data_IF_679189097520
#
_entry.id   IF_679189097520
#
_cell.length_a   1.000
_cell.length_b   1.000
_cell.length_c   1.000
_cell.angle_alpha   90.00
_cell.angle_beta   90.00
_cell.angle_gamma   90.00
#
_symmetry.space_group_name_H-M   'P 1'
#
loop_
_entity.id
_entity.type
_entity.pdbx_description
1 polymer ?
#
# COMPACT_ATOMS: atom_id res chain seq x y z
N UNK A 1 -12.91 28.13 3.36
CA UNK A 1 -12.51 27.12 3.04
C UNK A 1 -11.07 26.86 1.98
N UNK A 2 -10.35 25.94 2.24
CA UNK A 2 -9.21 26.25 1.41
C UNK A 2 -9.37 25.17 0.18
N UNK A 3 -9.31 26.08 -1.16
CA UNK A 3 -9.82 25.49 -2.22
C UNK A 3 -9.37 24.16 -2.88
N UNK A 4 -7.90 23.99 -2.34
CA UNK A 4 -7.40 22.41 -2.23
C UNK A 4 -7.85 21.51 -1.87
N UNK A 5 -8.20 21.72 -0.31
CA UNK A 5 -8.25 20.77 0.03
C UNK A 5 -10.21 20.16 0.11
N UNK A 6 -10.75 21.12 -0.52
CA UNK A 6 -12.02 20.79 -1.73
C UNK A 6 -12.10 19.81 -2.76
N UNK A 7 -11.25 19.93 -3.52
CA UNK A 7 -11.04 19.59 -4.41
C UNK A 7 -9.94 18.48 -4.03
N UNK A 8 -9.23 17.98 -3.13
CA UNK A 8 -8.73 16.88 -2.51
C UNK A 8 -9.54 15.85 -1.93
N UNK A 9 -10.74 16.50 -1.49
CA UNK A 9 -12.30 15.74 -0.64
C UNK A 9 -13.05 15.31 -1.61
N UNK A 10 -13.34 16.31 -2.53
CA UNK A 10 -13.40 15.39 -3.76
C UNK A 10 -13.19 14.30 -4.60
N UNK A 11 -11.58 14.29 -5.18
CA UNK A 11 -10.82 13.10 -5.21
C UNK A 11 -10.93 11.95 -4.24
N UNK A 12 -11.07 12.15 -3.35
CA UNK A 12 -11.21 11.17 -2.32
C UNK A 12 -12.76 10.27 -2.44
N UNK A 13 -13.10 11.13 -2.47
CA UNK A 13 -15.11 10.86 -2.82
C UNK A 13 -15.38 10.12 -4.10
N UNK A 14 -14.29 10.53 -5.45
CA UNK A 14 -14.56 10.01 -6.46
C UNK A 14 -14.38 8.54 -7.23
N UNK A 15 -12.61 8.42 -5.89
CA UNK A 15 -11.79 7.65 -6.07
C UNK A 15 -11.86 6.66 -5.01
N UNK A 16 -13.08 6.70 -4.16
CA UNK A 16 -12.83 5.67 -2.70
C UNK A 16 -12.84 3.92 -2.68
N UNK A 17 -12.66 3.50 -4.34
CA UNK A 17 -12.62 2.37 -4.36
C UNK A 17 -11.47 2.46 -4.48
N UNK A 18 -10.24 2.33 -5.09
CA UNK A 18 -8.84 2.86 -5.05
C UNK A 18 -8.12 3.47 -3.66
N UNK A 19 -8.83 4.47 -2.82
CA UNK A 19 -8.31 4.97 -1.93
C UNK A 19 -8.61 4.47 -0.68
N UNK A 20 -9.96 4.05 -0.50
CA UNK A 20 -10.62 3.65 0.82
C UNK A 20 -10.43 1.28 0.66
N UNK A 21 -11.19 1.13 -0.43
CA UNK A 21 -11.50 0.04 0.02
C UNK A 21 -10.27 -1.02 -0.72
N UNK A 22 -9.88 -1.11 -1.84
CA UNK A 22 -8.22 -1.16 -2.09
C UNK A 22 -7.34 -1.67 -0.77
N UNK A 23 -6.97 -0.62 -0.14
CA UNK A 23 -6.26 -1.46 0.71
C UNK A 23 -6.76 -2.31 2.33
N UNK A 24 -7.90 -1.41 2.53
CA UNK A 24 -8.78 -2.61 3.21
C UNK A 24 -9.40 -3.85 2.89
N UNK A 25 -9.62 -4.16 1.59
CA UNK A 25 -9.77 -5.55 0.83
C UNK A 25 -8.07 -6.23 1.26
N UNK A 26 -7.29 -5.55 0.52
CA UNK A 26 -5.87 -6.58 0.71
C UNK A 26 -5.31 -6.78 2.25
N UNK A 27 -5.85 -5.85 3.22
CA UNK A 27 -5.70 -5.76 4.69
C UNK A 27 -6.30 -7.05 5.23
N UNK A 28 -7.53 -7.23 4.69
CA UNK A 28 -8.34 -8.73 5.35
C UNK A 28 -7.83 -9.23 4.55
N UNK A 29 -7.54 -10.01 3.46
CA UNK A 29 -6.59 -10.88 2.40
C UNK A 29 -5.59 -11.26 2.90
N UNK A 30 -4.54 -10.21 3.40
CA UNK A 30 -3.45 -10.68 4.28
C UNK A 30 -3.84 -11.52 5.79
N UNK A 31 -5.00 -10.86 6.70
CA UNK A 31 -5.37 -11.45 7.97
C UNK A 31 -5.70 -12.72 7.83
N UNK A 32 -6.64 -12.81 6.26
CA UNK A 32 -7.46 -14.32 6.40
C UNK A 32 -6.55 -15.49 5.71
N UNK A 33 -5.10 -15.06 5.00
CA UNK A 33 -4.26 -15.59 5.01
C UNK A 33 -3.57 -16.23 5.98
N UNK A 34 -3.32 -15.44 7.13
CA UNK A 34 -2.70 -15.71 8.59
C UNK A 34 -3.42 -16.66 9.08
N UNK A 35 -4.51 -16.11 9.12
CA UNK A 35 -5.51 -17.22 10.04
C UNK A 35 -5.52 -18.55 9.33
N UNK A 36 -5.65 -18.49 8.18
CA UNK A 36 -5.70 -19.78 7.44
C UNK A 36 -4.38 -21.08 7.55
N UNK A 37 -3.21 -20.03 7.43
CA UNK A 37 -2.46 -20.48 7.95
C UNK A 37 -2.14 -20.88 9.23
N UNK A 38 -2.71 -20.35 10.42
CA UNK A 38 -2.65 -20.89 11.92
C UNK A 38 -3.80 -22.32 11.95
N UNK A 39 -4.86 -21.80 11.34
CA UNK A 39 -5.62 -23.12 11.35
C UNK A 39 -5.35 -24.16 10.91
N UNK A 40 -4.53 -24.16 9.67
CA UNK A 40 -4.16 -25.30 8.41
C UNK A 40 -3.15 -25.67 9.84
N UNK A 41 -1.69 -25.45 10.31
CA UNK A 41 -1.00 -25.84 11.16
C UNK A 41 -1.65 -26.34 12.81
N UNK A 42 -2.62 -25.94 12.75
CA UNK A 42 -3.23 -27.20 14.09
C UNK A 42 -3.85 -28.20 13.27
N UNK A 43 -4.40 -28.01 12.23
CA UNK A 43 -5.42 -29.12 12.12
C UNK A 43 -4.31 -30.44 11.33
N UNK A 44 -3.34 -29.90 10.65
CA UNK A 44 -2.15 -31.25 10.64
C UNK A 44 -1.19 -31.28 12.02
N UNK A 45 -1.98 -30.96 12.70
CA UNK A 45 -0.97 -31.03 14.03
C UNK A 45 -2.24 -31.53 15.26
N UNK A 46 -2.58 -32.84 15.40
CA UNK A 46 -3.60 -33.53 15.79
C UNK A 46 -2.94 -33.32 17.44
N UNK A 47 -2.17 -33.11 17.73
CA UNK A 47 -1.35 -33.06 19.23
C UNK A 47 -1.00 -31.65 19.36
N UNK A 48 -0.96 -30.57 18.71
CA UNK A 48 -0.52 -29.13 19.24
C UNK A 48 1.51 -29.21 19.01
N UNK A 49 1.42 -30.18 18.05
CA UNK A 49 3.21 -30.15 18.07
C UNK A 49 4.18 -29.29 17.22
N UNK A 50 3.39 -28.83 16.18
CA UNK A 50 3.97 -27.93 15.37
C UNK A 50 3.66 -26.06 16.41
N UNK A 51 3.06 -26.02 16.60
CA UNK A 51 2.45 -25.09 16.92
C UNK A 51 3.60 -24.80 18.31
N UNK A 52 3.69 -25.75 18.91
CA UNK A 52 4.33 -25.79 20.08
C UNK A 52 5.92 -25.69 19.76
N UNK A 53 6.53 -26.51 18.82
CA UNK A 53 7.70 -26.44 18.25
C UNK A 53 8.18 -25.20 17.71
N UNK A 54 7.65 -24.36 17.04
CA UNK A 54 7.86 -22.95 16.25
C UNK A 54 7.82 -21.64 17.16
N UNK A 55 7.38 -21.83 18.54
CA UNK A 55 6.72 -21.47 19.76
C UNK A 55 8.15 -21.55 20.43
N UNK A 56 8.45 -23.04 20.81
CA UNK A 56 10.09 -23.30 21.56
C UNK A 56 10.64 -22.47 20.56
N UNK A 57 10.88 -22.84 19.49
CA UNK A 57 12.44 -22.26 18.69
C UNK A 57 12.65 -20.98 18.71
N UNK A 58 11.47 -20.35 18.75
CA UNK A 58 10.91 -18.74 19.00
C UNK A 58 12.33 -18.50 20.47
N UNK A 59 11.73 -19.64 21.22
CA UNK A 59 12.27 -19.45 22.56
C UNK A 59 13.98 -19.59 22.69
N UNK A 60 14.22 -20.31 22.20
CA UNK A 60 15.78 -20.78 21.79
C UNK A 60 16.77 -18.96 21.31
N UNK A 61 16.04 -18.64 20.63
CA UNK A 61 16.94 -17.78 19.90
C UNK A 61 16.90 -16.84 20.64
N UNK A 62 18.14 -15.81 20.36
CA UNK A 62 18.70 -14.72 21.02
C UNK A 62 17.51 -13.42 21.00
N UNK A 63 17.33 -12.94 22.69
CA UNK A 63 16.83 -11.72 22.02
C UNK A 63 17.09 -10.67 21.30
N UNK A 64 18.28 -10.39 20.90
CA UNK A 64 18.67 -9.60 19.42
C UNK A 64 18.16 -10.44 17.92
N UNK A 65 18.46 -11.30 17.85
CA UNK A 65 17.71 -12.39 16.10
C UNK A 65 16.42 -12.44 16.39
N UNK A 66 15.44 -12.74 17.80
CA UNK A 66 14.35 -12.80 17.82
C UNK A 66 13.66 -10.95 17.23
N UNK A 67 14.35 -9.84 17.66
CA UNK A 67 13.91 -8.66 17.47
C UNK A 67 14.24 -7.97 15.74
N UNK A 68 15.61 -8.71 15.10
CA UNK A 68 15.77 -8.82 14.14
C UNK A 68 14.51 -9.60 12.89
N UNK A 69 14.48 -10.85 13.43
CA UNK A 69 12.96 -11.73 12.49
C UNK A 69 11.69 -11.01 12.37
N UNK A 70 11.44 -10.16 13.65
CA UNK A 70 9.85 -9.55 13.95
C UNK A 70 10.10 -8.21 12.99
N UNK A 71 11.52 -7.28 12.55
CA UNK A 71 11.85 -6.32 11.86
C UNK A 71 11.54 -6.56 10.63
N UNK A 72 12.44 -7.51 10.22
CA UNK A 72 12.23 -8.07 8.58
C UNK A 72 11.04 -8.59 8.46
N UNK A 73 10.39 -9.43 9.32
CA UNK A 73 9.04 -10.03 8.89
C UNK A 73 7.81 -8.86 8.61
N UNK A 74 7.86 -7.96 9.30
CA UNK A 74 7.13 -6.24 9.25
C UNK A 74 6.91 -5.60 8.21
N UNK A 75 8.88 -5.62 7.78
CA UNK A 75 9.11 -4.97 6.72
C UNK A 75 8.61 -5.76 5.10
N UNK A 76 8.78 -7.44 5.07
CA UNK A 76 8.75 -8.04 4.48
C UNK A 76 6.86 -8.21 3.88
N UNK A 77 5.99 -7.85 5.22
CA UNK A 77 4.84 -7.84 4.96
C UNK A 77 4.47 -6.73 4.11
N UNK A 78 4.97 -5.39 4.37
CA UNK A 78 4.76 -4.30 3.59
C UNK A 78 5.11 -4.70 2.46
N UNK A 79 5.84 -5.31 1.58
CA UNK A 79 5.93 -5.54 0.04
C UNK A 79 4.59 -5.36 -0.73
N UNK A 80 3.75 -6.46 -0.50
CA UNK A 80 2.77 -6.83 -1.30
C UNK A 80 1.73 -5.32 -0.99
N UNK A 81 1.73 -4.39 0.06
CA UNK A 81 1.10 -3.65 0.03
C UNK A 81 1.91 -2.56 -0.98
N UNK A 82 3.00 -2.44 -0.96
CA UNK A 82 3.96 -1.50 -1.54
C UNK A 82 3.47 -2.08 -2.84
N UNK A 83 3.73 -3.08 -3.48
CA UNK A 83 3.06 -3.55 -4.88
C UNK A 83 1.65 -2.84 -5.58
N UNK A 84 0.93 -3.15 -4.68
CA UNK A 84 -0.39 -2.79 -5.22
C UNK A 84 -0.91 -1.52 -4.68
N UNK A 85 0.02 -1.06 -3.80
CA UNK A 85 -0.08 0.37 -3.76
C UNK A 85 0.32 1.02 -5.50
N UNK A 86 1.46 0.64 -5.78
CA UNK A 86 2.10 1.69 -7.19
C UNK A 86 1.24 1.45 -8.24
N UNK A 87 0.37 -0.19 -8.20
CA UNK A 87 -0.56 -0.15 -9.17
C UNK A 87 -1.42 0.45 -9.11
N UNK A 88 -2.62 1.37 -7.84
CA UNK A 88 -3.23 2.07 -7.50
C UNK A 88 -3.01 3.37 -7.89
N UNK A 89 -1.78 3.60 -7.30
CA UNK A 89 -1.34 5.15 -7.92
C UNK A 89 -1.57 4.76 -9.44
N UNK A 90 -0.64 4.21 -9.98
CA UNK A 90 -0.57 4.71 -11.81
C UNK A 90 -1.70 4.07 -12.20
N UNK A 91 -2.64 3.16 -11.90
CA UNK A 91 -4.35 3.86 -12.47
C UNK A 91 -5.09 4.87 -12.24
N UNK A 92 -4.75 5.30 -11.05
CA UNK A 92 -5.18 6.64 -10.61
C UNK A 92 -4.99 7.69 -11.21
N UNK A 93 -3.60 7.90 -11.31
CA UNK A 93 -3.16 9.26 -11.96
C UNK A 93 -3.15 8.93 -13.74
N UNK A 94 -3.37 7.26 -14.70
CA UNK A 94 -3.81 7.29 -15.99
C UNK A 94 -5.24 7.69 -16.24
N UNK A 95 -5.90 7.34 -15.18
CA UNK A 95 -7.44 7.76 -15.64
C UNK A 95 -7.62 9.16 -15.18
N UNK A 96 -6.85 10.02 -14.38
CA UNK A 96 -7.41 10.75 -13.75
C UNK A 96 -7.78 12.00 -14.44
N UNK A 97 -6.96 12.60 -15.53
CA UNK A 97 -7.72 13.25 -16.50
C UNK A 97 -8.69 12.74 -17.64
N UNK A 98 -8.45 11.28 -17.85
CA UNK A 98 -8.67 10.70 -19.08
C UNK A 98 -10.50 11.06 -18.71
N UNK A 99 -10.90 10.73 -17.81
CA UNK A 99 -12.04 9.79 -16.81
C UNK A 99 -12.87 11.24 -17.01
N UNK A 100 -11.98 12.17 -16.76
CA UNK A 100 -12.88 13.53 -16.93
C UNK A 100 -13.08 13.96 -17.81
N UNK A 101 -12.41 14.03 -18.92
CA UNK A 101 -12.65 13.93 -20.29
C UNK A 101 -14.26 13.07 -21.13
N UNK A 102 -13.42 12.13 -20.30
CA UNK A 102 -14.84 10.63 -21.39
C UNK A 102 -16.41 11.16 -21.06
N UNK A 103 -16.27 11.54 -19.56
CA UNK A 103 -17.37 11.68 -18.71
C UNK A 103 -18.14 13.05 -18.99
N UNK A 104 -17.58 13.85 -19.54
CA UNK A 104 -17.11 15.76 -20.05
C UNK A 104 -18.05 16.20 -18.85
N UNK A 105 -17.17 15.87 -17.37
CA UNK A 105 -17.38 16.31 -16.24
C UNK A 105 -16.40 17.99 -16.11
N UNK A 106 -15.63 17.33 -17.11
CA UNK A 106 -14.53 18.58 -17.57
C UNK A 106 -15.04 19.94 -17.62
N UNK A 107 -16.14 20.02 -17.92
CA UNK A 107 -16.76 21.08 -18.58
C UNK A 107 -18.05 21.80 -17.63
N UNK A 108 -18.31 20.71 -16.90
CA UNK A 108 -18.91 21.04 -15.65
C UNK A 108 -17.45 22.12 -14.58
N UNK A 109 -16.04 21.34 -13.89
CA UNK A 109 -14.88 21.59 -13.28
C UNK A 109 -14.53 23.12 -14.00
N UNK A 110 -15.00 23.09 -15.26
CA UNK A 110 -14.07 24.34 -16.16
C UNK A 110 -15.17 25.66 -15.70
N UNK A 111 -16.29 25.41 -15.55
CA UNK A 111 -16.94 26.60 -14.78
C UNK A 111 -16.82 27.25 -13.57
N UNK A 112 -16.25 26.41 -12.41
CA UNK A 112 -15.96 26.61 -11.37
C UNK A 112 -14.63 27.49 -11.51
N UNK A 113 -14.66 28.67 -10.12
CA UNK A 113 -13.24 29.38 -10.27
C UNK A 113 -12.12 28.83 -9.82
N UNK A 114 -11.44 27.33 -10.13
CA UNK A 114 -10.37 26.77 -9.83
C UNK A 114 -9.32 26.76 -11.21
N UNK A 115 -8.29 26.93 -10.53
CA UNK A 115 -7.14 26.71 -11.83
C UNK A 115 -6.68 25.31 -11.99
N UNK A 116 -6.38 25.16 -13.37
CA UNK A 116 -5.96 24.23 -13.92
C UNK A 116 -4.81 23.57 -13.15
N UNK A 117 -3.53 24.00 -12.78
CA UNK A 117 -2.89 24.09 -11.84
C UNK A 117 -3.47 23.08 -10.56
N UNK A 118 -4.24 24.09 -9.42
CA UNK A 118 -5.02 23.77 -8.96
C UNK A 118 -5.36 22.32 -9.00
N UNK A 119 -6.12 22.26 -10.28
CA UNK A 119 -6.63 20.67 -10.53
C UNK A 119 -5.68 19.60 -10.28
N UNK A 120 -4.19 20.04 -11.28
CA UNK A 120 -3.40 19.12 -11.22
C UNK A 120 -2.61 18.67 -10.27
N UNK A 121 -2.86 19.67 -9.31
CA UNK A 121 -2.10 19.99 -8.07
C UNK A 121 -2.89 18.86 -7.06
N UNK A 122 -4.26 19.15 -7.15
CA UNK A 122 -5.13 18.06 -6.31
C UNK A 122 -4.91 16.73 -7.03
N UNK A 123 -4.59 16.16 -7.71
CA UNK A 123 -4.57 14.78 -8.31
C UNK A 123 -3.17 14.44 -7.74
N UNK A 124 -2.06 15.35 -7.92
CA UNK A 124 -0.80 14.77 -7.47
C UNK A 124 -0.78 14.67 -6.17
N UNK A 125 -1.26 15.54 -5.43
CA UNK A 125 -1.18 15.28 -3.59
C UNK A 125 -2.00 13.98 -3.25
N UNK A 126 -3.01 13.92 -4.12
CA UNK A 126 -3.75 12.34 -3.92
C UNK A 126 -2.64 11.28 -4.17
N UNK A 127 -2.38 10.94 -5.29
CA UNK A 127 -1.17 9.88 -5.58
C UNK A 127 -0.05 10.03 -4.62
N UNK A 128 0.60 11.31 -4.15
CA UNK A 128 1.21 11.28 -3.28
C UNK A 128 1.52 11.32 -2.23
N UNK A 129 -0.03 11.51 -1.35
CA UNK A 129 -0.01 11.79 0.37
C UNK A 129 -1.48 11.14 0.35
N UNK A 130 -2.48 10.99 -0.14
CA UNK A 130 -3.96 10.54 0.16
C UNK A 130 -3.39 9.28 0.10
N UNK A 131 -3.54 8.45 -1.00
CA UNK A 131 -3.20 7.34 -1.50
C UNK A 131 -1.74 6.47 -0.47
N UNK A 132 -1.11 6.87 -0.45
CA UNK A 132 -0.01 6.57 0.57
C UNK A 132 -0.63 6.18 2.15
N UNK A 133 -1.14 7.41 2.45
CA UNK A 133 -1.68 7.72 3.67
C UNK A 133 -2.46 7.04 4.25
N UNK A 134 -3.14 6.40 3.66
CA UNK A 134 -4.55 5.48 3.18
C UNK A 134 -4.21 4.03 3.71
N UNK A 135 -2.99 3.95 2.43
CA UNK A 135 -2.51 2.65 2.70
C UNK A 135 -1.67 1.63 4.26
N UNK A 136 -1.37 2.68 4.39
CA UNK A 136 0.00 3.23 5.95
C UNK A 136 -1.09 2.75 7.24
N UNK A 137 -2.13 3.57 7.06
CA UNK A 137 -3.26 3.12 7.87
C UNK A 137 -3.63 2.08 7.99
N UNK A 138 -3.59 1.53 6.72
CA UNK A 138 -4.59 -0.08 6.44
C UNK A 138 -3.43 -1.10 6.91
N UNK A 139 -2.33 -0.75 6.83
CA UNK A 139 -1.01 -1.99 7.08
C UNK A 139 -0.72 -1.79 8.43
N UNK A 140 -1.30 0.06 9.13
CA UNK A 140 -0.33 -0.89 10.68
C UNK A 140 -1.98 -1.06 11.30
N UNK A 141 -3.29 -1.00 10.83
CA UNK A 141 -3.78 -1.85 11.24
C UNK A 141 -3.67 -2.93 11.06
N UNK A 142 -3.71 -3.77 10.14
CA UNK A 142 -3.23 -5.05 9.90
C UNK A 142 -2.19 -5.66 10.91
N UNK A 143 -1.26 -4.97 11.17
CA UNK A 143 0.07 -5.00 11.51
C UNK A 143 -0.60 -5.57 13.40
N UNK A 144 -1.54 -4.23 13.51
CA UNK A 144 -2.04 -4.31 15.03
C UNK A 144 -3.10 -6.20 14.84
N UNK A 145 -3.89 -6.17 13.87
CA UNK A 145 -4.91 -7.36 14.05
C UNK A 145 -4.08 -8.72 14.01
N UNK A 146 -2.62 -8.69 13.17
CA UNK A 146 -1.90 -9.95 12.84
C UNK A 146 -0.99 -10.04 14.18
N UNK A 147 -0.66 -8.83 14.97
CA UNK A 147 0.36 -9.12 15.66
C UNK A 147 -0.53 -9.62 17.31
N UNK A 148 -1.80 -9.51 17.51
CA UNK A 148 -2.95 -9.88 17.92
C UNK A 148 -2.94 -11.40 17.79
N UNK A 149 -2.90 -12.12 16.91
CA UNK A 149 -3.21 -13.11 16.05
C UNK A 149 -2.20 -14.29 17.00
N UNK A 150 -1.02 -13.43 16.62
CA UNK A 150 0.03 -13.72 16.96
C UNK A 150 0.33 -13.97 18.45
N UNK A 151 0.00 -13.04 19.07
CA UNK A 151 0.09 -13.19 20.20
C UNK A 151 -1.38 -14.54 21.28
N UNK A 152 -2.00 -14.54 21.21
CA UNK A 152 -2.99 -15.60 21.04
C UNK A 152 -2.50 -16.87 20.77
N UNK A 153 -2.05 -16.46 19.24
CA UNK A 153 -1.39 -18.31 19.36
C UNK A 153 -0.33 -18.70 20.17
N UNK A 154 0.67 -17.58 20.37
CA UNK A 154 1.67 -17.96 21.59
C UNK A 154 0.79 -18.41 23.23
N UNK A 155 -0.14 -17.74 23.75
CA UNK A 155 -0.63 -17.93 24.82
C UNK A 155 -1.56 -19.94 24.73
N UNK A 156 -1.94 -19.88 23.26
CA UNK A 156 -2.36 -21.23 22.74
C UNK A 156 -1.54 -22.47 22.88
N UNK A 157 -0.19 -21.99 22.56
CA UNK A 157 1.22 -23.55 22.83
C UNK A 157 1.52 -22.54 23.99
N UNK A 158 1.50 -22.54 25.31
CA UNK A 158 1.81 -21.94 26.60
C UNK A 158 2.70 -21.56 26.45
N UNK A 159 2.91 -20.12 25.74
CA UNK A 159 4.41 -19.42 25.42
C UNK A 159 3.84 -17.77 26.31
N UNK A 160 4.88 -17.06 26.43
CA UNK A 160 4.56 -16.04 26.81
C UNK A 160 4.70 -14.99 26.02
N UNK A 161 3.64 -13.76 25.56
CA UNK A 161 3.77 -13.16 24.13
C UNK A 161 4.66 -12.09 24.55
N UNK A 162 4.60 -11.78 26.04
CA UNK A 162 5.35 -10.56 26.37
C UNK A 162 6.88 -10.12 25.70
N UNK A 163 7.31 -11.55 26.66
CA UNK A 163 8.48 -12.13 26.12
C UNK A 163 9.03 -12.60 25.17
N UNK A 164 8.07 -12.98 24.13
CA UNK A 164 8.47 -13.90 22.73
C UNK A 164 8.06 -12.99 21.71
N UNK A 165 7.79 -12.33 21.86
CA UNK A 165 7.09 -11.03 20.71
C UNK A 165 6.78 -9.62 21.50
N UNK A 166 6.40 -9.09 22.29
CA UNK A 166 6.12 -7.82 22.70
C UNK A 166 6.61 -7.11 22.83
N UNK A 167 7.99 -7.24 23.52
CA UNK A 167 8.87 -6.61 24.47
C UNK A 167 10.17 -6.56 22.87
N UNK A 168 10.13 -7.70 22.66
CA UNK A 168 11.56 -7.30 20.79
C UNK A 168 10.67 -6.54 19.60
N UNK A 169 9.41 -6.41 19.72
CA UNK A 169 8.94 -6.06 18.73
C UNK A 169 9.04 -4.47 18.39
N UNK A 170 8.77 -3.36 17.48
CA UNK A 170 9.54 -2.09 17.32
C UNK A 170 8.50 -1.80 17.12
N UNK A 171 7.65 -1.68 16.22
CA UNK A 171 6.07 -1.75 15.41
C UNK A 171 6.39 -0.27 15.04
N UNK A 172 6.80 0.40 15.73
CA UNK A 172 6.96 2.42 15.48
C UNK A 172 8.31 2.14 14.70
N UNK A 173 8.95 1.93 14.66
CA UNK A 173 10.46 1.85 13.75
C UNK A 173 9.87 1.26 12.94
N UNK A 174 9.16 0.44 12.40
CA UNK A 174 8.77 -0.53 11.09
C UNK A 174 8.18 0.32 10.39
N UNK A 175 7.06 1.02 10.86
CA UNK A 175 5.96 1.64 10.59
C UNK A 175 6.52 3.20 9.84
N UNK A 176 7.36 3.57 10.65
CA UNK A 176 8.22 4.80 10.29
C UNK A 176 8.89 4.77 9.21
N UNK A 177 9.98 3.77 9.02
CA UNK A 177 10.59 3.29 7.97
C UNK A 177 9.59 3.29 6.68
N UNK A 178 8.78 2.38 6.60
CA UNK A 178 7.75 2.60 5.91
C UNK A 178 7.24 3.44 5.22
N UNK A 179 6.59 4.24 6.46
CA UNK A 179 6.07 5.97 5.84
C UNK A 179 7.11 6.68 5.50
N UNK A 180 8.65 6.55 5.45
CA UNK A 180 9.63 7.63 5.00
C UNK A 180 9.63 6.86 3.86
N UNK A 181 9.39 5.73 3.46
CA UNK A 181 10.29 4.70 2.26
C UNK A 181 8.94 5.50 1.15
N UNK A 182 7.61 5.12 1.24
CA UNK A 182 6.93 5.64 0.54
C UNK A 182 6.87 6.76 0.16
N UNK A 183 6.85 7.84 0.72
CA UNK A 183 6.96 9.43 0.85
C UNK A 183 7.91 9.39 -0.06
N UNK A 184 9.14 8.82 0.55
CA UNK A 184 10.62 9.63 -0.37
C UNK A 184 10.33 8.71 -1.99
N UNK A 185 9.62 7.52 -2.23
CA UNK A 185 9.54 6.76 -3.54
C UNK A 185 8.65 7.76 -4.41
N UNK A 186 7.85 8.10 -3.34
CA UNK A 186 6.35 9.14 -4.21
C UNK A 186 6.88 10.25 -4.78
N UNK A 187 8.26 11.18 -4.39
CA UNK A 187 9.10 12.40 -4.73
C UNK A 187 9.67 11.86 -6.05
N UNK A 188 10.39 10.49 -5.93
CA UNK A 188 11.32 9.53 -6.74
C UNK A 188 10.19 9.81 -8.22
N UNK A 189 9.08 9.65 -7.92
CA UNK A 189 8.23 8.78 -8.77
C UNK A 189 7.63 10.29 -9.31
N UNK A 190 8.17 11.61 -9.24
CA UNK A 190 7.44 12.91 -9.82
C UNK A 190 6.99 12.41 -11.30
N UNK A 191 8.63 12.74 -12.29
CA UNK A 191 8.86 12.41 -13.68
C UNK A 191 7.94 11.21 -13.93
N UNK A 192 7.63 10.23 -13.40
CA UNK A 192 6.85 9.13 -13.77
C UNK A 192 5.16 9.69 -13.78
N UNK A 193 4.97 10.63 -12.53
CA UNK A 193 3.73 10.94 -12.51
C UNK A 193 3.15 11.54 -13.33
N UNK A 194 4.29 12.77 -13.26
CA UNK A 194 4.09 13.90 -14.70
C UNK A 194 3.59 13.52 -15.88
N UNK A 195 4.51 12.41 -16.66
CA UNK A 195 4.23 11.71 -17.63
C UNK A 195 3.05 10.89 -17.54
N UNK A 196 2.76 10.08 -16.57
CA UNK A 196 0.69 9.66 -16.49
C UNK A 196 -0.08 10.61 -16.59
N UNK A 197 -0.06 11.89 -15.97
CA UNK A 197 -1.13 12.86 -16.15
C UNK A 197 -0.63 13.36 -17.52
N UNK A 198 0.15 14.08 -17.88
CA UNK A 198 -0.01 14.13 -19.45
C UNK A 198 -0.37 13.48 -20.12
N UNK A 199 0.00 12.21 -20.24
CA UNK A 199 -0.74 10.83 -21.14
C UNK A 199 -2.11 10.70 -20.84
N UNK A 200 -2.82 11.03 -20.04
CA UNK A 200 -4.22 11.12 -19.15
C UNK A 200 -4.89 12.23 -19.88
N UNK A 201 -3.87 13.24 -20.36
CA UNK A 201 -4.97 14.60 -21.06
C UNK A 201 -4.89 14.63 -22.16
N UNK A 202 -4.44 13.45 -22.92
CA UNK A 202 -4.52 13.34 -24.54
C UNK A 202 -5.22 12.06 -25.19
N UNK A 203 -4.50 11.04 -24.22
CA UNK A 203 -5.15 9.52 -24.75
C UNK A 203 -6.80 9.92 -25.31
N UNK A 204 -6.71 9.54 -26.31
CA UNK A 204 -8.04 9.50 -27.48
C UNK A 204 -8.98 7.92 -27.08
N UNK A 205 -8.48 6.91 -26.15
CA UNK A 205 -9.11 6.02 -26.70
C UNK A 205 -8.32 5.09 -25.04
N UNK A 206 -7.09 4.34 -25.15
CA UNK A 206 -6.50 3.44 -24.42
C UNK A 206 -5.45 4.15 -23.89
N UNK A 207 -5.22 4.86 -22.43
CA UNK A 207 -4.29 5.76 -21.69
C UNK A 207 -3.33 4.65 -21.75
N UNK A 208 -3.52 3.21 -21.42
CA UNK A 208 -2.59 2.43 -21.11
C UNK A 208 -1.48 2.48 -22.29
N UNK A 209 -2.03 1.94 -23.16
CA UNK A 209 -0.99 2.20 -24.65
C UNK A 209 -0.02 2.95 -25.08
N UNK A 210 -0.53 4.28 -24.99
CA UNK A 210 0.26 5.67 -24.73
C UNK A 210 1.00 5.85 -23.53
N UNK A 211 1.15 5.28 -22.47
CA UNK A 211 1.60 5.58 -21.57
C UNK A 211 2.67 4.58 -21.30
N UNK A 212 2.84 3.38 -21.98
CA UNK A 212 3.67 2.22 -21.98
C UNK A 212 4.67 1.76 -23.37
N UNK A 213 3.32 2.39 -24.40
CA UNK A 213 4.67 2.27 -25.86
C UNK A 213 6.08 2.88 -25.98
N UNK A 214 5.70 4.33 -25.58
CA UNK A 214 6.68 5.38 -25.93
C UNK A 214 7.97 4.66 -25.23
N UNK A 215 7.93 4.80 -23.89
CA UNK A 215 9.08 4.23 -23.13
C UNK A 215 9.54 2.72 -23.67
N UNK A 216 8.50 2.02 -23.88
CA UNK A 216 9.16 0.65 -24.24
C UNK A 216 9.96 0.77 -25.88
N UNK A 217 9.86 1.50 -26.51
CA UNK A 217 10.26 1.67 -28.16
C UNK A 217 11.65 1.78 -27.73
N UNK A 218 11.55 3.71 -26.98
CA UNK A 218 13.01 4.13 -26.43
C UNK A 218 13.89 3.04 -25.54
N UNK A 219 13.39 2.13 -25.20
CA UNK A 219 14.32 0.71 -24.36
C UNK A 219 14.56 0.19 -25.51
N UNK A 220 14.12 -0.27 -25.86
CA UNK A 220 14.37 -1.37 -27.12
C UNK A 220 15.43 -0.50 -27.82
N UNK A 221 15.17 0.70 -28.67
CA UNK A 221 15.50 1.24 -29.42
C UNK A 221 17.29 1.50 -28.71
N UNK A 222 17.25 1.71 -27.52
CA UNK A 222 18.20 2.37 -26.83
C UNK A 222 19.29 1.23 -26.36
N UNK A 223 19.02 -0.42 -26.85
CA UNK A 223 19.43 -1.51 -26.20
C UNK A 223 20.16 -2.06 -27.74
N UNK A 224 19.74 -1.69 -28.83
CA UNK A 224 19.91 -1.67 -30.08
C UNK A 224 21.29 -0.66 -30.55
N UNK A 225 21.35 0.43 -29.87
CA UNK A 225 22.84 1.33 -29.73
C UNK A 225 23.92 1.14 -28.87
#
# INVERSE_FOLDING_TARGET
MNKLLALVKREFWENKGAIRTTPLVIGGFYVLAMLMGVVTLSHFDADGYTTRMAVEELSKMSPDMRGEVLYNGGLASSAFFTVVMSFVVFFYLLGALYDDRKDRSILFWKSLPASDTLTIGSKLLTAMVLIPLAFLATLILTHIVTGLILAITILIADGNPWSLFIAHSNPFKVWGIIAVSWFASSIWALPLYGWLLLVSSFAPRVPLLFATLPPLIFSVLQAWI
#
